data_IF_106270914392
#
_entry.id   IF_106270914392
#
_cell.length_a   1.000
_cell.length_b   1.000
_cell.length_c   1.000
_cell.angle_alpha   90.00
_cell.angle_beta   90.00
_cell.angle_gamma   90.00
#
_symmetry.space_group_name_H-M   'P 1'
#
loop_
_entity.id
_entity.type
_entity.pdbx_description
1 polymer ?
#
# COMPACT_ATOMS: atom_id res chain seq x y z
N UNK A 1 -1.26 -20.19 33.62
CA UNK A 1 -2.26 -21.20 33.02
C UNK A 1 -1.53 -22.72 32.54
N UNK A 2 -2.63 -23.37 32.95
CA UNK A 2 -2.05 -25.02 32.45
C UNK A 2 -2.03 -25.35 30.90
N UNK A 3 -1.02 -25.88 30.42
CA UNK A 3 -0.81 -25.73 28.82
C UNK A 3 -1.87 -27.03 28.24
N UNK A 4 -2.75 -26.52 27.65
CA UNK A 4 -3.08 -27.68 26.83
C UNK A 4 -3.21 -27.35 25.08
N UNK A 5 -3.20 -27.84 24.25
CA UNK A 5 -3.37 -27.75 23.10
C UNK A 5 -3.91 -28.83 22.21
N UNK A 6 -5.23 -28.66 21.44
CA UNK A 6 -5.60 -30.01 20.75
C UNK A 6 -5.07 -30.01 19.55
N UNK A 7 -4.82 -30.88 19.14
CA UNK A 7 -4.22 -31.46 17.86
C UNK A 7 -4.66 -32.72 17.16
N UNK A 8 -5.31 -32.68 16.03
CA UNK A 8 -6.50 -33.96 15.84
C UNK A 8 -7.05 -34.17 16.55
N UNK A 9 -8.37 -33.68 17.24
CA UNK A 9 -9.13 -34.14 17.75
C UNK A 9 -8.13 -34.57 19.56
N UNK A 10 -7.11 -34.80 20.02
CA UNK A 10 -6.66 -34.99 21.17
C UNK A 10 -5.90 -34.07 21.55
N UNK A 11 -6.02 -33.77 22.93
CA UNK A 11 -5.66 -32.82 23.68
C UNK A 11 -4.57 -33.54 24.31
N UNK A 12 -3.19 -32.23 24.11
CA UNK A 12 -2.12 -32.59 24.72
C UNK A 12 -1.65 -31.10 25.98
N UNK A 13 -1.39 -31.97 27.52
CA UNK A 13 -1.02 -30.79 28.16
C UNK A 13 0.51 -30.73 28.71
N UNK A 14 1.16 -31.85 27.68
CA UNK A 14 2.71 -31.20 27.43
C UNK A 14 3.29 -30.47 26.37
N UNK A 15 3.95 -29.52 26.29
CA UNK A 15 4.76 -28.91 25.34
C UNK A 15 5.53 -29.49 24.53
N UNK A 16 6.01 -30.44 25.45
CA UNK A 16 6.93 -31.83 24.46
C UNK A 16 6.26 -32.79 23.48
N UNK A 17 4.80 -33.02 24.08
CA UNK A 17 3.79 -34.78 23.39
C UNK A 17 2.96 -33.40 22.04
N UNK A 18 2.68 -32.10 22.38
CA UNK A 18 2.00 -31.27 21.48
C UNK A 18 2.96 -31.23 20.63
N UNK A 19 4.20 -30.62 20.70
CA UNK A 19 5.24 -30.51 19.53
C UNK A 19 5.49 -31.81 18.90
N UNK A 20 5.55 -33.04 19.30
CA UNK A 20 5.99 -34.17 18.45
C UNK A 20 4.85 -34.55 17.85
N UNK A 21 3.52 -34.53 17.83
CA UNK A 21 2.29 -35.04 17.44
C UNK A 21 2.36 -33.38 16.56
N UNK A 22 2.15 -32.18 16.28
CA UNK A 22 2.31 -31.19 15.39
C UNK A 22 3.51 -31.59 14.33
N UNK A 23 4.28 -32.08 14.54
CA UNK A 23 5.57 -33.05 13.78
C UNK A 23 5.17 -34.11 12.88
N UNK A 24 4.70 -34.75 13.86
CA UNK A 24 3.48 -36.03 13.08
C UNK A 24 3.01 -35.87 11.98
N UNK A 25 1.45 -34.98 12.18
CA UNK A 25 0.81 -33.96 11.13
C UNK A 25 1.85 -33.98 10.01
N UNK A 26 2.86 -32.74 10.25
CA UNK A 26 3.74 -32.27 9.07
C UNK A 26 4.12 -33.71 8.33
N UNK A 27 4.45 -34.83 8.82
CA UNK A 27 5.04 -35.54 8.19
C UNK A 27 3.75 -36.77 7.58
N UNK A 28 2.74 -36.97 7.80
CA UNK A 28 1.55 -37.52 7.42
C UNK A 28 1.08 -36.77 6.58
N UNK A 29 1.03 -35.53 6.28
CA UNK A 29 1.11 -34.09 5.20
C UNK A 29 0.95 -34.70 3.65
N UNK A 30 -0.22 -35.69 3.05
CA UNK A 30 0.24 -35.83 1.19
C UNK A 30 -0.04 -35.31 0.70
N UNK A 31 -1.42 -34.16 0.47
CA UNK A 31 -1.43 -32.52 0.11
C UNK A 31 -0.33 -31.59 -0.21
N UNK A 32 0.41 -31.45 -1.11
CA UNK A 32 1.30 -30.39 -1.45
C UNK A 32 0.62 -29.25 -1.64
N UNK A 33 0.80 -28.03 -0.74
CA UNK A 33 -0.10 -26.75 -1.15
C UNK A 33 -1.26 -26.33 -0.72
N UNK A 34 -1.89 -27.62 0.09
CA UNK A 34 -3.11 -27.72 0.94
C UNK A 34 -3.15 -27.49 1.99
N UNK A 35 -3.90 -26.72 2.56
CA UNK A 35 -4.03 -26.17 3.87
C UNK A 35 -4.91 -27.14 4.71
N UNK A 36 -4.25 -27.56 5.82
CA UNK A 36 -5.36 -28.58 6.66
C UNK A 36 -5.91 -27.69 8.17
N UNK A 37 -7.02 -28.07 8.86
CA UNK A 37 -7.13 -27.46 9.87
C UNK A 37 -7.03 -28.65 10.93
N UNK A 38 -6.12 -28.92 11.97
CA UNK A 38 -5.46 -30.08 12.37
C UNK A 38 -5.66 -29.41 13.88
N UNK A 39 -6.49 -28.69 14.70
CA UNK A 39 -6.92 -28.11 16.23
C UNK A 39 -7.15 -27.14 16.72
N UNK A 40 -7.10 -26.55 17.79
CA UNK A 40 -7.07 -25.08 18.54
C UNK A 40 -6.18 -25.28 19.66
N UNK A 41 -5.65 -23.53 19.91
CA UNK A 41 -4.73 -23.73 20.76
C UNK A 41 -5.67 -22.14 21.53
N UNK A 42 -5.39 -21.96 22.70
CA UNK A 42 -6.07 -21.13 23.32
C UNK A 42 -7.33 -20.15 22.94
N UNK A 43 -8.13 -20.79 22.68
CA UNK A 43 -9.15 -20.29 21.45
C UNK A 43 -8.49 -19.72 19.90
N UNK A 44 -7.41 -19.95 19.40
CA UNK A 44 -7.16 -19.79 17.85
C UNK A 44 -7.31 -21.37 17.29
N UNK A 45 -7.88 -21.21 16.78
CA UNK A 45 -7.88 -22.18 15.32
C UNK A 45 -6.36 -22.27 14.63
N UNK A 46 -5.77 -23.47 14.28
CA UNK A 46 -4.37 -23.72 14.07
C UNK A 46 -4.87 -24.38 12.38
N UNK A 47 -3.93 -24.08 11.75
CA UNK A 47 -3.97 -24.69 10.29
C UNK A 47 -3.06 -24.82 9.90
N UNK A 48 -2.29 -26.15 9.36
CA UNK A 48 -1.13 -25.90 8.76
C UNK A 48 -1.18 -26.43 7.31
N UNK A 49 -0.02 -25.67 6.30
CA UNK A 49 -0.07 -25.75 5.14
C UNK A 49 1.62 -25.98 4.93
N UNK A 50 2.48 -26.80 3.98
CA UNK A 50 3.15 -27.14 3.33
C UNK A 50 3.31 -25.81 2.45
N UNK A 51 4.89 -25.29 2.44
CA UNK A 51 4.58 -24.16 1.28
C UNK A 51 5.87 -25.00 0.39
N UNK A 52 5.32 -25.08 -0.44
CA UNK A 52 6.79 -25.89 -1.86
C UNK A 52 7.41 -24.58 -2.52
N UNK A 53 7.53 -23.28 -2.08
CA UNK A 53 8.41 -22.61 -2.72
C UNK A 53 9.69 -22.26 -1.46
N UNK A 54 9.27 -22.31 -0.27
CA UNK A 54 10.37 -22.60 1.03
C UNK A 54 10.34 -23.44 1.22
N UNK A 55 9.64 -24.75 1.00
CA UNK A 55 10.35 -25.69 1.54
C UNK A 55 9.77 -25.96 2.89
N UNK A 56 9.08 -25.16 3.56
CA UNK A 56 8.10 -25.18 4.72
C UNK A 56 7.40 -25.58 5.09
N UNK A 57 6.96 -25.78 6.30
CA UNK A 57 5.54 -26.01 7.14
C UNK A 57 5.22 -25.03 7.30
N UNK A 58 4.14 -24.20 7.11
CA UNK A 58 3.68 -22.81 7.69
C UNK A 58 2.33 -23.00 8.41
N UNK A 59 1.96 -23.12 9.79
CA UNK A 59 1.08 -22.67 10.59
C UNK A 59 0.27 -21.63 10.72
N UNK A 60 -0.83 -22.05 10.41
CA UNK A 60 -1.88 -20.54 10.74
C UNK A 60 -2.37 -20.37 11.53
N UNK A 61 -1.88 -19.56 12.59
CA UNK A 61 -3.01 -19.31 13.59
C UNK A 61 -4.50 -18.16 13.34
N UNK A 62 -5.04 -18.47 13.42
CA UNK A 62 -6.70 -18.34 12.94
C UNK A 62 -7.80 -17.54 14.19
N UNK A 63 -8.10 -16.30 14.66
CA UNK A 63 -9.24 -16.10 15.07
C UNK A 63 -9.84 -15.02 14.61
N UNK A 64 -9.76 -13.96 14.25
CA UNK A 64 -10.42 -12.65 13.41
C UNK A 64 -9.62 -12.14 12.24
N UNK A 65 -7.70 -12.34 13.17
CA UNK A 65 -7.20 -12.28 11.97
C UNK A 65 -6.45 -13.66 11.87
N UNK A 66 -5.55 -13.65 10.84
CA UNK A 66 -4.58 -14.60 10.47
C UNK A 66 -3.19 -14.25 10.42
N UNK A 67 -2.12 -14.97 11.63
CA UNK A 67 -0.89 -14.79 11.45
C UNK A 67 -0.15 -16.26 11.53
N UNK A 68 0.99 -16.35 10.71
CA UNK A 68 1.82 -17.33 10.38
C UNK A 68 3.10 -17.46 11.27
N UNK A 69 3.29 -18.78 11.42
CA UNK A 69 4.62 -19.13 11.98
C UNK A 69 5.02 -20.48 11.30
N UNK A 70 5.96 -20.22 10.92
CA UNK A 70 7.45 -21.43 10.49
C UNK A 70 7.66 -22.49 10.97
N UNK A 71 7.19 -23.52 10.85
CA UNK A 71 7.70 -24.51 11.53
C UNK A 71 9.26 -24.95 11.34
N UNK A 72 9.96 -25.74 12.34
CA UNK A 72 11.06 -26.13 12.35
C UNK A 72 11.02 -27.63 12.31
N UNK A 73 12.41 -28.70 12.19
CA UNK A 73 12.02 -29.37 12.82
C UNK A 73 12.52 -29.95 14.16
N UNK A 74 12.67 -29.02 15.35
CA UNK A 74 11.99 -29.02 16.55
C UNK A 74 11.08 -28.62 17.38
N UNK A 75 10.10 -29.95 17.62
CA UNK A 75 9.14 -30.08 18.29
C UNK A 75 8.85 -28.96 19.46
N UNK A 76 9.93 -28.46 20.49
CA UNK A 76 9.88 -28.00 21.35
C UNK A 76 9.62 -26.62 20.98
N UNK A 77 10.73 -26.24 20.14
CA UNK A 77 11.30 -24.46 19.55
C UNK A 77 10.00 -24.49 18.79
N UNK A 78 9.27 -25.22 18.03
CA UNK A 78 7.58 -24.85 17.14
C UNK A 78 6.74 -24.56 18.45
N UNK A 79 6.23 -25.32 19.55
CA UNK A 79 5.60 -25.02 20.61
C UNK A 79 6.11 -23.24 20.88
N UNK A 80 7.00 -23.33 21.49
CA UNK A 80 7.75 -22.00 21.77
C UNK A 80 7.63 -20.81 20.82
N UNK A 81 7.83 -21.08 19.42
CA UNK A 81 7.04 -20.24 18.31
C UNK A 81 5.92 -19.52 18.13
N UNK A 82 4.98 -20.20 18.25
CA UNK A 82 3.49 -20.17 18.75
C UNK A 82 3.34 -19.34 20.23
N UNK A 83 3.98 -19.75 21.19
CA UNK A 83 3.76 -19.04 22.00
C UNK A 83 4.66 -17.75 22.50
N UNK A 84 5.42 -17.72 21.76
CA UNK A 84 6.22 -16.08 21.13
C UNK A 84 5.51 -15.23 20.47
N UNK A 85 4.42 -16.09 19.58
CA UNK A 85 3.79 -15.33 18.61
C UNK A 85 2.19 -15.16 19.07
N UNK A 86 1.65 -15.71 20.17
CA UNK A 86 0.23 -15.26 20.48
C UNK A 86 0.69 -14.13 22.05
N UNK A 87 2.00 -14.23 22.59
CA UNK A 87 2.16 -13.58 23.50
C UNK A 87 2.65 -11.94 22.80
N UNK A 88 2.88 -11.83 21.84
CA UNK A 88 3.11 -11.00 21.30
C UNK A 88 1.90 -9.74 20.93
N UNK A 89 0.66 -10.44 20.75
CA UNK A 89 -0.54 -9.64 20.51
C UNK A 89 -0.80 -8.57 21.44
N UNK A 90 -0.72 -8.69 22.51
CA UNK A 90 -1.25 -7.59 23.18
C UNK A 90 -0.28 -6.10 22.85
N UNK A 91 1.10 -6.42 22.87
CA UNK A 91 2.42 -5.45 22.01
C UNK A 91 1.75 -4.94 20.51
N UNK A 92 1.21 -5.37 20.08
CA UNK A 92 1.07 -5.08 18.52
C UNK A 92 -0.23 -4.58 18.34
N UNK A 93 -1.24 -4.88 19.34
CA UNK A 93 -2.46 -4.38 19.57
C UNK A 93 -1.91 -2.84 19.88
N UNK A 94 -1.37 -2.78 20.84
CA UNK A 94 -1.24 -1.40 21.60
C UNK A 94 -0.07 -0.35 20.20
N UNK A 95 0.50 -0.99 19.89
CA UNK A 95 1.14 -0.37 18.58
C UNK A 95 0.16 0.06 17.28
N UNK A 96 -0.56 -1.09 17.01
CA UNK A 96 -1.45 -0.81 15.93
C UNK A 96 -2.63 0.55 16.17
N UNK A 97 -3.25 0.54 18.14
CA UNK A 97 -3.82 1.65 18.02
C UNK A 97 -3.66 3.06 18.25
N UNK A 98 -1.76 3.16 18.99
CA UNK A 98 -1.53 4.19 18.52
C UNK A 98 -0.93 4.93 17.06
N UNK A 99 -0.77 3.79 16.18
CA UNK A 99 -0.40 4.29 14.81
C UNK A 99 -1.66 4.43 14.08
N UNK A 100 -3.16 3.92 14.50
CA UNK A 100 -4.49 4.71 14.14
C UNK A 100 -4.78 6.08 14.86
N UNK A 101 -3.90 6.35 15.93
CA UNK A 101 -4.35 7.42 16.56
C UNK A 101 -3.41 8.61 15.65
N UNK A 102 -2.13 7.86 15.43
CA UNK A 102 -1.57 8.97 14.61
C UNK A 102 -1.69 9.76 13.47
N UNK A 103 -2.68 8.58 12.48
CA UNK A 103 -2.55 8.78 11.26
C UNK A 103 -4.28 9.64 11.31
N UNK A 104 -5.39 9.43 12.31
CA UNK A 104 -6.30 10.15 12.30
C UNK A 104 -5.84 11.44 12.72
N UNK A 105 -4.68 12.07 13.74
CA UNK A 105 -4.50 13.42 13.65
C UNK A 105 -4.37 13.43 12.30
N UNK A 106 -2.80 13.19 11.25
CA UNK A 106 -2.33 13.09 10.61
C UNK A 106 -4.02 13.69 9.43
N UNK A 107 -4.60 12.78 9.64
CA UNK A 107 -5.74 13.15 8.32
C UNK A 107 -6.55 14.28 8.91
N UNK A 108 -6.58 14.62 10.03
CA UNK A 108 -7.37 15.91 10.62
C UNK A 108 -6.28 17.31 9.81
N UNK A 109 -5.11 17.01 10.43
CA UNK A 109 -4.46 18.26 9.89
C UNK A 109 -4.03 18.54 8.97
N UNK A 110 -4.51 17.20 7.87
CA UNK A 110 -4.33 17.58 5.90
C UNK A 110 -5.34 17.36 5.62
N UNK A 111 -6.67 17.65 6.54
CA UNK A 111 -7.96 18.13 5.67
C UNK A 111 -8.14 19.44 6.12
N UNK A 112 -7.35 19.81 6.89
CA UNK A 112 -7.33 21.85 7.99
C UNK A 112 -6.47 22.45 6.50
N UNK A 113 -5.28 21.89 6.34
CA UNK A 113 -4.74 22.01 5.37
C UNK A 113 -5.05 22.93 3.98
N UNK A 114 -5.48 21.46 3.34
CA UNK A 114 -5.94 21.47 1.97
C UNK A 114 -7.88 22.64 1.91
N UNK A 115 -7.82 22.70 3.05
CA UNK A 115 -8.81 23.65 3.42
C UNK A 115 -8.74 25.28 3.27
N UNK A 116 -7.48 25.51 3.92
CA UNK A 116 -6.44 26.69 3.28
C UNK A 116 -5.71 27.13 2.17
N UNK A 117 -6.25 28.80 2.37
CA UNK A 117 -6.24 29.34 0.64
C UNK A 117 -4.39 29.25 0.24
N UNK A 118 -3.95 28.65 -0.63
CA UNK A 118 -2.41 28.97 -0.95
C UNK A 118 -1.88 29.85 -1.29
N UNK A 119 -0.76 29.84 0.53
CA UNK A 119 -0.59 31.38 1.23
C UNK A 119 0.23 32.12 0.08
N UNK A 120 0.88 31.56 -1.03
CA UNK A 120 1.51 32.66 -2.37
C UNK A 120 0.67 33.27 -3.45
N UNK A 121 -0.94 32.43 -3.44
CA UNK A 121 -2.11 32.45 -4.20
C UNK A 121 -2.23 33.78 -5.27
N UNK A 122 -1.72 34.98 -4.35
CA UNK A 122 -1.75 36.33 -4.63
C UNK A 122 -0.24 36.46 -5.51
N UNK A 123 0.74 36.10 -5.11
CA UNK A 123 1.96 36.08 -5.58
C UNK A 123 2.13 35.55 -6.98
N UNK A 124 1.45 33.97 -7.12
CA UNK A 124 1.37 33.07 -8.37
C UNK A 124 0.71 33.80 -9.46
N UNK A 125 -0.93 34.63 -9.21
CA UNK A 125 -1.46 35.12 -9.74
C UNK A 125 -1.21 36.59 -10.47
N UNK A 126 -0.15 37.53 -9.34
CA UNK A 126 0.86 38.85 -10.22
C UNK A 126 1.62 38.07 -11.46
N UNK A 127 2.56 37.09 -10.68
CA UNK A 127 3.16 36.86 -11.74
C UNK A 127 2.76 36.37 -13.18
N UNK A 128 1.32 35.43 -12.84
CA UNK A 128 1.07 35.19 -14.40
C UNK A 128 0.65 36.46 -14.98
N UNK A 129 -0.21 37.33 -14.93
CA UNK A 129 -0.90 38.57 -15.04
C UNK A 129 0.26 39.46 -15.68
N UNK A 130 1.32 39.42 -14.99
CA UNK A 130 2.86 40.23 -15.59
C UNK A 130 3.41 38.95 -17.02
N UNK A 131 3.63 37.99 -16.98
CA UNK A 131 3.95 37.13 -18.01
C UNK A 131 2.96 37.02 -19.25
N UNK A 132 1.65 36.96 -18.56
CA UNK A 132 0.27 37.47 -20.10
C UNK A 132 0.76 38.70 -20.49
N UNK A 133 1.58 39.71 -19.88
CA UNK A 133 1.52 41.18 -19.97
C UNK A 133 2.95 41.11 -21.45
N UNK A 134 4.11 40.17 -20.74
CA UNK A 134 5.38 40.12 -21.69
C UNK A 134 5.31 39.45 -22.42
N UNK A 135 4.32 38.47 -22.96
CA UNK A 135 4.18 38.16 -24.09
C UNK A 135 3.17 38.40 -24.82
N UNK A 136 2.45 39.42 -24.31
CA UNK A 136 1.12 40.57 -25.42
C UNK A 136 2.44 41.45 -25.73
N UNK A 137 3.47 41.68 -25.49
CA UNK A 137 4.26 42.53 -25.67
C UNK A 137 5.40 42.22 -26.76
N UNK A 138 5.78 40.87 -26.97
CA UNK A 138 6.10 40.71 -27.62
C UNK A 138 6.17 40.01 -28.71
N UNK A 139 4.30 39.15 -28.43
CA UNK A 139 3.85 38.92 -29.94
C UNK A 139 3.45 40.10 -30.95
N UNK A 140 3.62 41.46 -30.02
CA UNK A 140 3.43 42.88 -30.85
C UNK A 140 4.61 43.14 -31.21
N UNK A 141 6.00 43.02 -30.98
CA UNK A 141 7.36 43.57 -31.31
C UNK A 141 7.38 42.29 -32.61
N UNK A 142 6.93 41.20 -32.66
CA UNK A 142 7.20 39.85 -33.54
C UNK A 142 5.97 40.57 -34.86
N UNK A 143 5.36 41.61 -34.69
CA UNK A 143 4.08 41.48 -35.83
C UNK A 143 4.79 43.07 -36.38
N UNK A 144 5.35 43.61 -35.46
CA UNK A 144 6.09 45.12 -36.24
C UNK A 144 7.43 44.65 -37.02
N UNK A 145 7.91 43.37 -36.44
CA UNK A 145 8.96 42.84 -37.62
C UNK A 145 8.67 42.09 -38.64
N UNK A 146 7.35 41.53 -38.78
CA UNK A 146 6.99 41.00 -39.91
C UNK A 146 6.34 41.53 -41.16
N UNK A 147 6.23 42.61 -40.51
CA UNK A 147 5.26 43.85 -41.43
C UNK A 147 6.46 44.07 -42.84
N UNK A 148 7.89 44.46 -42.07
CA UNK A 148 8.78 44.63 -42.93
C UNK A 148 9.46 43.85 -43.85
N UNK A 149 9.28 42.76 -43.44
CA UNK A 149 10.06 41.98 -44.16
C UNK A 149 9.13 40.88 -45.48
N UNK A 150 7.79 41.42 -45.26
CA UNK A 150 7.32 40.93 -46.27
C UNK A 150 7.21 40.91 -47.95
N UNK A 151 8.19 41.60 -48.23
CA UNK A 151 8.74 41.78 -49.91
C UNK A 151 9.67 40.95 -50.05
N UNK A 152 10.26 39.63 -49.54
CA UNK A 152 11.84 38.77 -49.86
C UNK A 152 10.81 37.51 -49.80
N UNK A 153 11.06 36.48 -50.44
CA UNK A 153 10.34 35.38 -50.43
C UNK A 153 9.55 34.73 -49.95
N UNK A 154 8.79 33.86 -50.63
CA UNK A 154 8.02 32.46 -50.91
C UNK A 154 9.23 31.89 -51.08
N UNK A 155 8.61 30.25 -50.07
CA UNK A 155 9.21 29.16 -49.76
C UNK A 155 10.43 29.04 -48.79
N UNK A 156 9.33 28.60 -47.46
CA UNK A 156 10.00 27.37 -46.56
C UNK A 156 8.54 27.08 -45.81
N UNK A 157 8.21 25.60 -45.62
CA UNK A 157 8.30 24.29 -44.82
C UNK A 157 7.41 24.78 -43.81
N UNK A 158 5.97 23.93 -43.64
CA UNK A 158 4.99 23.95 -42.36
C UNK A 158 5.76 23.35 -41.16
N UNK A 159 6.03 24.19 -40.31
CA UNK A 159 6.61 23.45 -38.70
C UNK A 159 5.11 23.12 -37.39
N UNK A 160 4.42 22.29 -37.36
CA UNK A 160 3.75 22.76 -36.63
C UNK A 160 3.87 23.39 -35.41
N UNK A 161 2.75 24.29 -35.15
CA UNK A 161 2.47 25.35 -34.28
C UNK A 161 2.23 24.15 -32.47
N UNK A 162 3.54 25.12 -31.93
CA UNK A 162 3.78 24.59 -30.49
C UNK A 162 2.45 24.74 -29.56
N UNK A 163 1.67 23.97 -29.05
CA UNK A 163 0.20 24.53 -28.23
C UNK A 163 0.49 25.11 -27.08
N UNK A 164 -0.05 26.04 -26.89
CA UNK A 164 0.50 27.33 -25.87
C UNK A 164 -0.01 26.28 -24.32
N UNK A 165 1.28 26.69 -23.70
CA UNK A 165 1.44 26.27 -22.50
C UNK A 165 -0.04 25.95 -21.75
N UNK A 166 -1.16 26.83 -21.89
CA UNK A 166 -2.43 27.17 -21.52
C UNK A 166 -3.46 25.74 -21.83
N UNK A 167 -3.40 25.00 -23.16
CA UNK A 167 -3.97 24.44 -23.70
C UNK A 167 -3.35 22.75 -23.10
N UNK A 168 -2.05 22.58 -22.92
CA UNK A 168 -1.51 21.69 -22.05
C UNK A 168 -2.10 21.47 -20.77
N UNK A 169 -2.39 22.51 -20.22
CA UNK A 169 -2.35 22.54 -18.65
C UNK A 169 -4.10 22.10 -18.72
N UNK A 170 -4.94 23.21 -19.81
CA UNK A 170 -6.27 22.27 -19.73
C UNK A 170 -6.60 20.59 -19.84
N UNK A 171 -5.66 20.68 -20.55
CA UNK A 171 -5.79 18.91 -20.90
C UNK A 171 -5.72 17.82 -19.64
N UNK A 172 -4.34 18.37 -18.83
CA UNK A 172 -4.18 18.21 -17.65
C UNK A 172 -4.79 17.84 -16.55
N UNK A 173 -5.40 18.74 -16.39
CA UNK A 173 -6.77 19.09 -15.54
C UNK A 173 -8.23 18.33 -16.02
N UNK A 174 -8.55 18.09 -17.29
CA UNK A 174 -9.72 17.85 -18.01
C UNK A 174 -9.15 16.04 -17.66
N UNK A 175 -7.96 15.40 -18.04
CA UNK A 175 -7.41 14.19 -18.02
C UNK A 175 -8.00 13.29 -16.01
N UNK A 176 -6.61 14.37 -15.48
CA UNK A 176 -7.03 14.44 -13.64
C UNK A 176 -8.30 14.36 -13.22
N UNK A 177 -9.32 14.78 -13.74
CA UNK A 177 -10.67 14.96 -13.73
C UNK A 177 -11.45 13.63 -13.84
N UNK A 178 -11.12 13.30 -15.12
CA UNK A 178 -12.14 11.98 -15.81
C UNK A 178 -11.32 10.51 -14.91
N UNK A 179 -10.13 10.91 -14.42
CA UNK A 179 -9.15 9.90 -13.33
C UNK A 179 -10.16 9.64 -12.19
N UNK A 180 -10.78 10.89 -11.59
CA UNK A 180 -11.20 10.23 -10.30
C UNK A 180 -12.36 10.13 -10.50
N UNK A 181 -13.23 10.21 -11.49
CA UNK A 181 -14.39 9.93 -11.48
C UNK A 181 -14.75 8.84 -12.10
N UNK A 182 -13.54 7.86 -12.29
CA UNK A 182 -13.53 6.04 -13.09
C UNK A 182 -12.88 5.71 -11.78
N UNK A 183 -12.55 6.29 -10.93
CA UNK A 183 -11.76 5.42 -9.73
C UNK A 183 -13.52 5.24 -8.71
N UNK A 184 -13.97 5.39 -8.75
CA UNK A 184 -15.57 5.07 -8.29
C UNK A 184 -17.13 4.34 -8.38
N UNK A 185 -16.05 3.30 -9.19
CA UNK A 185 -17.33 2.37 -9.21
C UNK A 185 -16.41 1.06 -8.82
#
# INVERSE_FOLDING_TARGET
>A
EQFSMEISGKVFTEKKEAGAALLAVCKDMKAVDAAMDIGNYQGFNMRIQFDSWSKEFILSVKHESVSKVHLGADALGNITRINNLLESYPEKLAEAEQRLETVQEQLANAKEEVGKPFPKEEELNQKLERLSELNALLNMDEREDTEVEQSESKEKEERPARGSIHEKLQIYKEKSQRESENGRE
#
